data_IF_489793404301
#
_entry.id   IF_489793404301
#
_cell.length_a   1.000
_cell.length_b   1.000
_cell.length_c   1.000
_cell.angle_alpha   90.00
_cell.angle_beta   90.00
_cell.angle_gamma   90.00
#
_symmetry.space_group_name_H-M   'P 1'
#
loop_
_entity.id
_entity.type
_entity.pdbx_description
1 polymer ?
#
# COMPACT_ATOMS: atom_id res chain seq x y z
N UNK A 1 49.03 48.85 23.42
CA UNK A 1 48.13 49.14 24.45
C UNK A 1 47.46 49.68 23.49
N UNK A 2 45.69 49.20 23.67
CA UNK A 2 44.86 48.46 24.49
C UNK A 2 43.83 47.40 23.91
N UNK A 3 43.70 45.98 23.61
CA UNK A 3 42.60 45.00 23.35
C UNK A 3 41.81 44.56 23.88
N UNK A 4 40.67 44.93 24.18
CA UNK A 4 39.76 44.18 25.68
C UNK A 4 38.50 44.57 24.62
N UNK A 5 37.84 43.31 24.09
CA UNK A 5 36.15 43.50 23.64
C UNK A 5 35.29 42.47 23.73
N UNK A 6 35.51 41.72 25.33
CA UNK A 6 34.72 40.74 25.71
C UNK A 6 33.19 40.40 25.58
N UNK A 7 32.69 39.65 24.09
CA UNK A 7 31.81 39.71 23.75
C UNK A 7 30.99 37.90 24.28
N UNK A 8 30.27 38.14 25.62
CA UNK A 8 29.54 36.77 26.29
C UNK A 8 28.29 36.70 25.26
N UNK A 9 28.93 35.10 24.80
CA UNK A 9 28.07 34.77 24.21
C UNK A 9 26.75 33.81 25.03
N UNK A 10 25.71 33.84 24.85
CA UNK A 10 24.90 34.04 25.61
C UNK A 10 24.22 31.97 25.07
N UNK A 11 24.41 31.68 26.18
CA UNK A 11 24.07 29.71 25.89
C UNK A 11 22.45 29.50 26.02
N UNK A 12 21.75 30.65 26.20
CA UNK A 12 20.12 30.09 26.23
C UNK A 12 19.75 29.97 24.85
N UNK A 13 19.87 30.64 23.59
CA UNK A 13 20.11 30.66 22.13
C UNK A 13 20.03 29.21 21.64
N UNK A 14 20.96 28.09 22.04
CA UNK A 14 21.36 26.74 21.36
C UNK A 14 20.00 26.08 22.32
N UNK A 15 19.59 25.99 23.13
CA UNK A 15 18.40 25.17 24.22
C UNK A 15 17.13 25.13 23.19
N UNK A 16 17.14 26.26 22.69
CA UNK A 16 15.69 26.82 21.73
C UNK A 16 15.50 26.06 20.50
N UNK A 17 16.54 25.89 20.04
CA UNK A 17 16.68 25.81 18.79
C UNK A 17 17.09 24.19 18.30
N UNK A 18 17.16 23.38 20.09
CA UNK A 18 17.26 21.71 20.07
C UNK A 18 15.93 21.47 20.20
N UNK A 19 15.03 22.24 20.45
CA UNK A 19 13.56 21.30 21.49
C UNK A 19 12.52 21.21 19.79
N UNK A 20 12.67 22.33 19.18
CA UNK A 20 11.78 22.66 18.18
C UNK A 20 11.91 21.70 16.80
N UNK A 21 13.81 20.92 16.93
CA UNK A 21 13.98 19.90 15.49
C UNK A 21 13.47 18.27 16.14
N UNK A 22 13.25 18.29 17.28
CA UNK A 22 12.85 16.57 17.61
C UNK A 22 11.74 16.34 17.24
N UNK A 23 9.99 17.95 17.47
CA UNK A 23 8.83 17.36 16.99
C UNK A 23 8.53 17.47 15.72
N UNK A 24 9.30 17.77 14.74
CA UNK A 24 8.60 17.85 13.25
C UNK A 24 9.46 16.44 12.86
N UNK A 25 9.56 15.16 13.33
CA UNK A 25 10.54 14.14 12.81
C UNK A 25 9.23 12.91 13.08
N UNK A 26 8.34 13.25 13.74
CA UNK A 26 7.69 12.18 14.51
C UNK A 26 6.58 11.56 13.49
N UNK A 27 6.03 12.36 12.38
CA UNK A 27 4.63 12.19 12.09
C UNK A 27 4.68 11.60 10.03
N UNK A 28 5.92 11.43 10.08
CA UNK A 28 6.14 10.57 8.60
C UNK A 28 6.22 9.03 8.24
N UNK A 29 6.05 8.29 9.71
CA UNK A 29 6.47 6.84 9.58
C UNK A 29 4.87 6.12 9.57
N UNK A 30 4.38 6.29 10.03
CA UNK A 30 2.94 5.31 10.19
C UNK A 30 2.17 4.84 8.65
N UNK A 31 2.74 5.90 8.01
CA UNK A 31 1.54 6.07 6.67
C UNK A 31 2.24 4.50 5.60
N UNK A 32 3.22 4.77 5.15
CA UNK A 32 4.25 3.11 5.07
C UNK A 32 4.25 2.21 5.22
N UNK A 33 3.70 1.65 6.53
CA UNK A 33 3.86 0.36 7.16
C UNK A 33 2.35 0.09 7.07
N UNK A 34 0.94 0.84 7.21
CA UNK A 34 0.09 0.50 6.73
C UNK A 34 -0.65 0.47 5.68
N UNK A 35 0.23 0.73 4.28
CA UNK A 35 0.15 0.23 3.26
C UNK A 35 0.96 -1.00 3.04
N UNK A 36 1.89 -1.34 3.64
CA UNK A 36 2.49 -2.52 3.62
C UNK A 36 1.87 -3.99 4.15
N UNK A 37 1.17 -3.59 4.94
CA UNK A 37 0.10 -4.39 6.03
C UNK A 37 -1.14 -4.67 5.12
N UNK A 38 -1.48 -3.63 4.25
CA UNK A 38 -2.66 -3.98 3.27
C UNK A 38 -2.09 -4.40 2.20
N UNK A 39 -1.14 -4.11 1.48
CA UNK A 39 -0.77 -5.42 0.63
C UNK A 39 -0.63 -6.34 1.16
N UNK A 40 -0.37 -7.08 1.91
CA UNK A 40 -0.14 -7.96 2.30
C UNK A 40 -1.10 -9.25 2.72
N UNK A 41 -2.26 -7.86 3.37
CA UNK A 41 -3.07 -8.68 3.43
C UNK A 41 -4.35 -9.21 2.31
N UNK A 42 -4.39 -7.73 1.31
CA UNK A 42 -4.99 -8.40 0.07
C UNK A 42 -4.31 -9.51 -0.48
N UNK A 43 -2.73 -9.55 -0.71
CA UNK A 43 -2.17 -11.02 -1.19
C UNK A 43 -2.29 -12.04 -0.69
N UNK A 44 -2.62 -12.21 0.65
CA UNK A 44 -3.02 -13.68 1.02
C UNK A 44 -4.60 -13.67 0.53
N UNK A 45 -5.83 -12.40 0.61
CA UNK A 45 -7.50 -12.78 -0.10
C UNK A 45 -6.58 -13.44 -1.65
N UNK A 46 -6.24 -12.69 -2.17
CA UNK A 46 -6.02 -13.56 -3.78
C UNK A 46 -5.67 -14.94 -3.64
N UNK A 47 -4.27 -15.24 -2.42
CA UNK A 47 -3.84 -16.07 -2.80
C UNK A 47 -4.78 -17.07 -2.41
N UNK A 48 -5.94 -17.41 -1.35
CA UNK A 48 -6.53 -18.07 -1.04
C UNK A 48 -7.88 -18.40 -1.92
N UNK A 49 -8.20 -17.39 -2.53
CA UNK A 49 -9.15 -17.45 -3.34
C UNK A 49 -9.37 -17.30 -4.94
N UNK A 50 -7.93 -16.98 -5.45
CA UNK A 50 -7.97 -16.59 -6.65
C UNK A 50 -6.75 -17.98 -7.23
N UNK A 51 -5.65 -18.01 -6.24
CA UNK A 51 -4.67 -18.49 -7.12
C UNK A 51 -4.72 -19.98 -7.82
N UNK A 52 -5.78 -20.92 -7.55
CA UNK A 52 -6.20 -22.05 -8.57
C UNK A 52 -6.39 -21.53 -10.14
N UNK A 53 -7.10 -20.29 -10.58
CA UNK A 53 -7.17 -19.99 -11.46
C UNK A 53 -6.16 -19.05 -12.06
N UNK A 54 -5.44 -17.93 -11.67
CA UNK A 54 -4.82 -16.83 -11.76
C UNK A 54 -3.71 -16.93 -11.47
N UNK A 55 -2.91 -16.36 -12.32
CA UNK A 55 -1.29 -16.15 -11.50
C UNK A 55 -1.30 -14.80 -10.85
N UNK A 56 -1.30 -14.95 -9.64
CA UNK A 56 -1.74 -13.75 -8.75
C UNK A 56 -0.11 -12.65 -7.84
N UNK A 57 0.78 -13.27 -8.45
CA UNK A 57 2.22 -13.13 -8.41
C UNK A 57 2.65 -11.93 -9.56
N UNK A 58 3.63 -11.15 -8.81
CA UNK A 58 4.24 -10.26 -9.89
C UNK A 58 4.98 -11.02 -11.45
N UNK A 59 5.01 -12.36 -11.22
CA UNK A 59 5.67 -12.95 -11.85
C UNK A 59 5.01 -14.34 -12.23
N UNK A 60 4.97 -15.25 -13.12
CA UNK A 60 4.43 -16.73 -13.16
C UNK A 60 3.27 -16.67 -14.52
N UNK A 61 2.91 -17.64 -15.14
CA UNK A 61 1.86 -17.88 -15.84
C UNK A 61 0.73 -18.35 -15.13
N UNK A 62 -0.76 -18.24 -15.39
CA UNK A 62 -2.18 -18.12 -14.54
C UNK A 62 -1.75 -20.03 -14.97
N UNK A 63 -2.51 -20.66 -14.17
CA UNK A 63 -3.22 -22.45 -13.81
C UNK A 63 -3.49 -22.32 -15.06
N UNK A 64 -4.88 -21.65 -15.38
CA UNK A 64 -5.89 -21.90 -16.26
C UNK A 64 -5.39 -20.70 -17.53
N UNK A 65 -5.47 -21.39 -18.91
CA UNK A 65 -4.56 -20.53 -19.91
C UNK A 65 -5.55 -19.05 -20.36
N UNK A 66 -7.35 -19.26 -20.08
CA UNK A 66 -8.00 -17.65 -20.40
C UNK A 66 -7.88 -16.85 -18.96
N UNK A 67 -7.29 -17.13 -17.98
CA UNK A 67 -7.52 -16.75 -16.62
C UNK A 67 -6.10 -15.51 -16.75
N UNK A 68 -6.05 -14.14 -16.80
CA UNK A 68 -5.04 -13.15 -16.68
C UNK A 68 -4.73 -13.00 -15.65
N UNK A 69 -2.92 -13.00 -15.56
CA UNK A 69 -2.48 -12.66 -14.64
C UNK A 69 -2.29 -11.17 -14.12
N UNK A 70 -2.67 -11.47 -12.57
CA UNK A 70 -3.28 -10.50 -11.83
C UNK A 70 -2.34 -8.92 -11.98
N UNK A 71 -1.18 -8.84 -12.47
CA UNK A 71 -0.79 -7.59 -13.16
C UNK A 71 -1.15 -7.29 -14.53
N UNK A 72 -2.04 -7.45 -14.70
CA UNK A 72 -2.36 -7.53 -16.78
C UNK A 72 -3.84 -6.99 -15.90
N UNK A 73 -4.64 -7.26 -14.95
CA UNK A 73 -5.96 -6.63 -14.95
C UNK A 73 -6.35 -5.16 -15.37
N UNK A 74 -5.64 -4.22 -14.31
CA UNK A 74 -5.57 -3.10 -14.25
C UNK A 74 -5.52 -2.08 -15.67
N UNK A 75 -4.97 -3.17 -16.62
CA UNK A 75 -5.24 -2.69 -18.02
C UNK A 75 -6.10 -2.57 -19.04
N UNK A 76 -7.01 -3.47 -18.64
CA UNK A 76 -8.51 -3.89 -18.87
C UNK A 76 -9.25 -3.41 -17.81
N UNK A 77 -9.87 -3.50 -16.97
CA UNK A 77 -10.48 -3.19 -15.98
C UNK A 77 -10.14 -2.34 -14.90
N UNK A 78 -10.79 -1.06 -14.88
CA UNK A 78 -10.35 0.19 -14.07
C UNK A 78 -10.58 -0.68 -12.67
N UNK A 79 -9.74 -0.09 -11.90
CA UNK A 79 -10.14 -0.26 -10.72
C UNK A 79 -11.31 -0.30 -9.53
N UNK A 80 -12.15 0.77 -10.17
CA UNK A 80 -13.32 0.73 -9.47
C UNK A 80 -14.48 -0.20 -10.24
N UNK A 81 -14.45 -0.74 -11.29
CA UNK A 81 -15.23 -1.87 -11.44
C UNK A 81 -14.64 -3.01 -11.24
N UNK A 82 -13.46 -3.30 -10.61
CA UNK A 82 -13.13 -4.61 -10.16
C UNK A 82 -13.46 -4.61 -8.68
N UNK A 83 -13.30 -2.89 -8.13
CA UNK A 83 -13.82 -3.26 -6.53
C UNK A 83 -15.31 -3.59 -6.36
N UNK A 84 -16.19 -2.97 -7.43
CA UNK A 84 -17.62 -3.30 -7.46
C UNK A 84 -17.66 -5.20 -7.86
N UNK A 85 -17.20 -5.85 -8.50
CA UNK A 85 -17.53 -6.69 -8.96
C UNK A 85 -16.75 -8.09 -7.63
N UNK A 86 -16.13 -7.57 -7.07
CA UNK A 86 -15.37 -8.73 -5.86
C UNK A 86 -16.66 -8.12 -4.94
N UNK A 87 -17.58 -7.19 -4.65
CA UNK A 87 -18.10 -6.58 -3.62
C UNK A 87 -19.32 -6.81 -3.68
N UNK A 88 -19.94 -7.25 -4.97
CA UNK A 88 -21.21 -7.49 -5.57
C UNK A 88 -21.51 -9.10 -6.08
N UNK A 89 -20.04 -9.30 -6.63
CA UNK A 89 -19.88 -10.73 -7.10
C UNK A 89 -19.30 -10.88 -8.68
N UNK A 90 -18.16 -11.81 -9.18
CA UNK A 90 -17.25 -11.94 -10.53
C UNK A 90 -18.51 -12.61 -11.40
N UNK A 91 -19.75 -13.09 -11.64
CA UNK A 91 -20.63 -13.64 -12.19
C UNK A 91 -20.63 -15.15 -12.44
N UNK A 92 -20.59 -15.65 -13.13
CA UNK A 92 -21.16 -17.18 -13.86
C UNK A 92 -19.74 -17.36 -13.72
N UNK A 93 -18.44 -16.82 -14.87
CA UNK A 93 -17.59 -17.05 -14.78
C UNK A 93 -16.32 -17.54 -13.64
N UNK A 94 -16.77 -17.14 -12.41
CA UNK A 94 -16.60 -16.73 -11.11
C UNK A 94 -17.48 -17.24 -10.12
N UNK A 95 -18.04 -18.10 -10.42
CA UNK A 95 -19.27 -18.82 -9.21
C UNK A 95 -18.96 -19.10 -8.02
N UNK A 96 -17.63 -19.87 -8.59
CA UNK A 96 -17.06 -20.62 -6.92
C UNK A 96 -15.91 -19.61 -5.90
N UNK A 97 -16.18 -17.98 -6.40
CA UNK A 97 -15.90 -17.12 -5.52
C UNK A 97 -16.70 -16.66 -4.95
N UNK A 98 -16.09 -16.38 -3.51
CA UNK A 98 -17.31 -15.64 -2.61
C UNK A 98 -17.12 -14.06 -3.02
N UNK A 99 -17.90 -13.44 -2.58
CA UNK A 99 -18.06 -12.16 -2.18
C UNK A 99 -17.41 -11.75 -0.92
N UNK A 100 -16.80 -10.48 -1.39
CA UNK A 100 -15.76 -9.78 -0.09
C UNK A 100 -16.13 -8.47 0.29
N UNK A 101 -15.78 -8.25 1.86
CA UNK A 101 -16.54 -7.25 2.97
C UNK A 101 -15.49 -6.40 2.44
N UNK A 102 -16.40 -4.91 1.97
CA UNK A 102 -15.52 -3.67 1.91
C UNK A 102 -14.09 -3.71 1.97
N UNK A 103 -13.85 -4.33 3.33
CA UNK A 103 -12.70 -3.72 4.04
C UNK A 103 -11.36 -4.74 3.25
N UNK A 104 -11.58 -5.86 2.97
CA UNK A 104 -11.16 -7.02 2.14
C UNK A 104 -11.18 -6.47 0.63
N UNK A 105 -11.98 -5.61 -0.17
CA UNK A 105 -11.88 -5.63 -1.04
C UNK A 105 -11.48 -4.35 -1.40
N UNK A 106 -11.20 -3.44 -0.60
CA UNK A 106 -9.82 -2.17 -0.73
C UNK A 106 -8.47 -2.76 -0.61
N UNK A 107 -8.17 -3.78 0.31
CA UNK A 107 -6.78 -4.91 0.62
C UNK A 107 -6.47 -5.24 -0.87
N UNK A 108 -7.30 -6.17 -1.20
CA UNK A 108 -7.19 -6.06 -2.65
C UNK A 108 -7.22 -5.85 -3.76
N UNK A 109 -7.81 -4.63 -3.76
CA UNK A 109 -7.55 -3.40 -5.07
C UNK A 109 -5.97 -2.70 -4.77
N UNK A 110 -5.82 -2.60 -2.87
CA UNK A 110 -4.17 -2.08 -2.78
C UNK A 110 -2.99 -3.20 -3.39
N UNK A 111 -3.84 -4.26 -3.42
CA UNK A 111 -2.53 -5.34 -3.62
C UNK A 111 -2.63 -5.47 -5.13
N UNK A 112 -3.97 -5.43 -5.59
CA UNK A 112 -3.66 -5.41 -7.58
C UNK A 112 -2.80 -3.91 -7.98
N UNK A 113 -3.35 -2.97 -7.18
CA UNK A 113 -2.43 -1.54 -7.72
C UNK A 113 -0.89 -2.05 -7.52
N UNK A 114 -0.70 -2.91 -6.22
CA UNK A 114 0.92 -2.73 -6.05
C UNK A 114 1.61 -3.58 -7.60
N UNK A 115 0.32 -4.52 -7.99
CA UNK A 115 1.45 -4.84 -9.00
C UNK A 115 1.87 -4.58 -10.55
N UNK A 116 0.20 -3.56 -10.75
CA UNK A 116 0.59 -2.91 -11.93
C UNK A 116 1.84 -2.02 -12.26
N UNK A 117 1.89 -2.00 -13.19
CA UNK A 117 3.21 -1.35 -13.42
C UNK A 117 3.07 -0.10 -15.34
#
# INVERSE_FOLDING_TARGET
MRCMGFIRHSSKAMVLVKTLIFMGFVTRVVAADVEDDEVQQGRRLVEAHCASCHAVRRKGESPVRQALPFRDLERRYPAESLAEALAEGLGDAHADVATFEAEDVDRIITYLRSLAR
#
